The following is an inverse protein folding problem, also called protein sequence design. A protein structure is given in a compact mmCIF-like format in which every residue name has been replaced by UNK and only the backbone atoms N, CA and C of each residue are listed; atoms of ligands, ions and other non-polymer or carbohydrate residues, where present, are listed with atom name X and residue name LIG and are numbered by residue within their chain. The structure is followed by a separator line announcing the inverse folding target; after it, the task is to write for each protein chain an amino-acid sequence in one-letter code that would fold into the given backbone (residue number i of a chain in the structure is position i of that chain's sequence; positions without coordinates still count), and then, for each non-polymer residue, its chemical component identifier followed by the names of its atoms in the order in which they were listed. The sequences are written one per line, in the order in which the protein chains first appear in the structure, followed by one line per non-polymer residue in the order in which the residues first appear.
data_IF_820501853518
#
_entry.id   IF_820501853518
#
_cell.length_a   1.000
_cell.length_b   1.000
_cell.length_c   1.000
_cell.angle_alpha   90.00
_cell.angle_beta   90.00
_cell.angle_gamma   90.00
#
_symmetry.space_group_name_H-M   'P 1'
#
loop_
_entity.id
_entity.type
_entity.pdbx_description
1 polymer ?
#
# COMPACT_ATOMS: atom_id res chain seq x y z
N UNK A 1 43.46 -16.65 -0.74
CA UNK A 1 42.70 -16.71 0.39
C UNK A 1 42.18 -16.25 1.20
N UNK A 2 42.70 -15.35 2.18
CA UNK A 2 42.07 -14.24 3.05
C UNK A 2 41.30 -13.14 2.17
N UNK A 3 42.12 -12.83 1.45
CA UNK A 3 41.59 -11.54 0.80
C UNK A 3 39.81 -11.99 0.24
N UNK A 4 39.55 -13.05 -0.21
CA UNK A 4 38.07 -13.58 -0.82
C UNK A 4 36.90 -13.30 0.39
N UNK A 5 37.52 -13.44 1.65
CA UNK A 5 36.84 -13.88 2.69
C UNK A 5 36.40 -12.21 3.39
N UNK A 6 37.26 -11.41 3.36
CA UNK A 6 37.09 -10.15 3.56
C UNK A 6 35.86 -9.11 2.22
N UNK A 7 36.30 -9.95 1.20
CA UNK A 7 34.91 -9.20 0.20
C UNK A 7 33.86 -10.06 0.36
N UNK A 8 33.75 -10.97 0.86
CA UNK A 8 32.23 -11.14 1.23
C UNK A 8 31.42 -11.06 2.45
N UNK A 9 32.33 -10.34 3.25
CA UNK A 9 32.11 -10.04 4.92
C UNK A 9 31.60 -8.30 4.23
N UNK A 10 32.06 -7.53 3.51
CA UNK A 10 32.00 -6.00 2.98
C UNK A 10 30.78 -6.26 2.15
N UNK A 11 30.19 -7.16 1.27
CA UNK A 11 29.09 -7.47 0.39
C UNK A 11 27.88 -8.09 1.42
N UNK A 12 28.02 -8.61 2.24
CA UNK A 12 27.06 -8.85 3.63
C UNK A 12 26.39 -7.74 4.19
N UNK A 13 27.25 -6.83 4.42
CA UNK A 13 27.04 -5.73 4.88
C UNK A 13 26.32 -4.24 4.50
N UNK A 14 26.73 -4.60 2.54
CA UNK A 14 26.14 -3.64 1.97
C UNK A 14 24.62 -4.17 1.54
N UNK A 15 24.12 -5.15 1.76
CA UNK A 15 23.17 -5.80 1.50
C UNK A 15 21.56 -5.21 2.69
N UNK A 16 22.25 -5.15 4.02
CA UNK A 16 21.46 -4.53 4.74
C UNK A 16 21.03 -2.94 4.62
N UNK A 17 21.37 -2.22 4.26
CA UNK A 17 21.26 -0.75 4.24
C UNK A 17 20.41 -0.68 3.01
N UNK A 18 19.61 -1.01 2.34
CA UNK A 18 18.91 -1.10 1.01
C UNK A 18 17.54 -1.39 0.97
N UNK A 19 16.28 -0.55 1.75
CA UNK A 19 15.17 -0.85 1.65
C UNK A 19 14.06 0.36 1.59
N UNK A 20 14.59 0.73 0.27
CA UNK A 20 13.71 2.00 -0.25
C UNK A 20 12.54 1.61 -0.50
N UNK A 21 11.53 2.57 -0.12
CA UNK A 21 9.96 2.36 -0.26
C UNK A 21 9.68 3.13 -1.99
N UNK A 22 9.33 1.98 -3.11
CA UNK A 22 8.95 2.99 -4.04
C UNK A 22 7.78 3.77 -4.25
N UNK A 23 7.55 4.56 -4.68
CA UNK A 23 6.09 4.97 -4.55
C UNK A 23 5.26 4.63 -5.61
N UNK A 24 4.19 3.76 -5.99
CA UNK A 24 3.31 3.24 -7.31
C UNK A 24 2.66 4.04 -7.82
N UNK A 25 3.16 4.79 -8.76
CA UNK A 25 2.55 6.23 -9.58
C UNK A 25 2.57 5.64 -10.93
N UNK A 26 2.97 4.85 -11.37
CA UNK A 26 2.92 4.13 -12.72
C UNK A 26 1.62 4.41 -13.00
N UNK A 27 1.20 4.73 -14.42
CA UNK A 27 -0.35 4.69 -15.30
C UNK A 27 -0.94 5.22 -14.23
N UNK A 28 -0.88 6.44 -13.67
CA UNK A 28 -1.92 7.35 -12.46
C UNK A 28 -1.57 8.36 -12.91
N UNK A 29 -2.74 9.22 -13.00
CA UNK A 29 -2.80 10.78 -12.73
C UNK A 29 -1.84 11.54 -12.21
N UNK A 30 -1.09 12.09 -12.65
CA UNK A 30 0.00 13.00 -11.78
C UNK A 30 -0.75 14.25 -10.99
N UNK A 31 -1.74 14.58 -11.14
CA UNK A 31 -2.79 15.18 -10.43
C UNK A 31 -3.12 14.58 -9.09
N UNK A 32 -3.76 13.39 -9.27
CA UNK A 32 -4.18 12.37 -8.47
C UNK A 32 -2.97 11.82 -7.62
N UNK A 33 -1.81 11.67 -7.77
CA UNK A 33 -0.47 11.19 -7.27
C UNK A 33 -0.35 12.23 -6.77
N UNK A 34 -0.11 13.52 -6.81
CA UNK A 34 0.41 14.39 -6.08
C UNK A 34 -0.74 14.73 -4.95
N UNK A 35 -1.87 14.58 -5.17
CA UNK A 35 -2.95 15.14 -3.67
C UNK A 35 -2.75 13.82 -3.07
N UNK A 36 -2.57 12.51 -3.55
CA UNK A 36 -2.43 11.35 -2.24
C UNK A 36 -0.91 11.40 -1.62
N UNK A 37 0.15 11.79 -2.38
CA UNK A 37 1.46 12.17 -2.07
C UNK A 37 1.13 13.30 -0.86
N UNK A 38 0.66 14.56 -1.15
CA UNK A 38 0.35 15.76 0.11
C UNK A 38 -0.62 15.22 1.17
N UNK A 39 -1.85 14.16 1.23
CA UNK A 39 -2.29 13.68 2.60
C UNK A 39 -1.42 12.98 3.31
N UNK A 40 -0.70 11.80 2.30
CA UNK A 40 -0.01 11.30 2.98
C UNK A 40 1.45 11.80 3.77
N UNK A 41 2.06 12.84 3.46
CA UNK A 41 3.14 13.72 3.84
C UNK A 41 2.49 14.32 5.34
N UNK A 42 0.86 14.89 4.99
CA UNK A 42 0.11 15.41 6.15
C UNK A 42 0.37 14.27 7.71
N UNK A 43 0.04 13.20 7.05
CA UNK A 43 -0.01 12.32 8.70
C UNK A 43 1.51 11.61 8.56
N UNK A 44 2.53 11.92 7.78
CA UNK A 44 3.88 11.52 8.43
C UNK A 44 4.38 12.55 9.47
N UNK A 45 3.96 14.25 9.08
CA UNK A 45 4.41 15.29 10.13
C UNK A 45 3.82 15.26 11.42
N UNK A 46 2.91 14.24 11.38
CA UNK A 46 1.93 14.74 12.86
C UNK A 46 3.06 13.40 13.57
N UNK A 47 4.09 12.38 13.24
CA UNK A 47 4.62 11.28 13.82
C UNK A 47 5.58 12.19 14.36
N UNK A 48 6.26 12.86 13.69
CA UNK A 48 7.30 13.72 14.13
C UNK A 48 8.70 13.31 14.28
N UNK A 49 8.55 12.37 12.67
CA UNK A 49 10.24 11.32 12.39
C UNK A 49 11.06 12.40 12.32
N UNK A 50 12.61 12.58 12.69
CA UNK A 50 13.27 12.97 12.46
C UNK A 50 14.29 12.78 11.85
N UNK A 51 14.21 11.09 10.84
CA UNK A 51 15.22 10.99 9.53
C UNK A 51 14.38 10.95 8.32
N UNK A 52 14.51 11.86 7.79
CA UNK A 52 14.33 11.91 6.66
C UNK A 52 14.06 11.01 5.74
N UNK A 53 14.94 10.10 5.93
CA UNK A 53 14.67 8.89 4.34
C UNK A 53 13.52 8.08 5.33
N UNK A 54 13.16 7.92 6.15
CA UNK A 54 12.11 6.90 6.79
C UNK A 54 10.98 7.63 6.40
N UNK A 55 11.02 9.00 7.13
CA UNK A 55 9.83 10.09 6.43
C UNK A 55 9.18 9.34 5.70
N UNK A 56 10.63 9.39 4.58
CA UNK A 56 10.02 8.91 2.80
C UNK A 56 9.23 7.90 2.59
N UNK A 57 9.89 7.06 2.99
CA UNK A 57 9.36 5.49 2.98
C UNK A 57 8.39 5.67 3.85
N UNK A 58 7.89 5.85 4.96
CA UNK A 58 6.60 6.13 5.46
C UNK A 58 5.51 6.36 4.93
N UNK A 59 5.72 7.70 4.26
CA UNK A 59 4.91 8.85 3.32
C UNK A 59 4.64 7.48 2.12
N UNK A 60 5.69 6.71 1.61
CA UNK A 60 5.47 6.41 0.49
C UNK A 60 4.28 5.02 0.97
N UNK A 61 4.72 4.23 2.16
CA UNK A 61 3.97 3.12 2.41
C UNK A 61 2.44 3.55 2.21
N UNK A 62 2.05 4.92 3.10
CA UNK A 62 0.66 5.25 2.97
C UNK A 62 0.06 5.94 2.29
N UNK A 63 0.96 6.44 0.77
CA UNK A 63 0.54 6.35 -0.45
C UNK A 63 0.24 5.42 -1.00
N UNK A 64 1.08 3.92 -1.42
CA UNK A 64 0.44 2.89 -1.89
C UNK A 64 -0.63 2.73 -1.23
N UNK A 65 -0.74 2.74 -0.07
CA UNK A 65 -1.86 1.86 0.64
C UNK A 65 -3.90 2.62 -0.35
N UNK A 66 -3.29 3.88 -0.11
CA UNK A 66 -4.60 4.40 -0.87
C UNK A 66 -4.57 4.64 -2.25
N UNK A 67 -3.48 4.00 -3.17
CA UNK A 67 -3.92 3.82 -3.99
C UNK A 67 -3.88 2.06 -4.52
N UNK A 68 -3.95 1.44 -3.62
CA UNK A 68 -3.80 -0.15 -3.07
C UNK A 68 -5.64 0.11 -3.57
N UNK A 69 -6.00 0.86 -1.93
CA UNK A 69 -7.50 0.61 -1.87
C UNK A 69 -8.64 1.56 -3.14
N UNK A 70 -7.53 2.24 -3.66
CA UNK A 70 -8.65 3.19 -5.07
C UNK A 70 -8.54 1.57 -5.66
N UNK A 71 -7.62 1.32 -6.47
CA UNK A 71 -7.49 0.22 -7.31
C UNK A 71 -8.46 -1.08 -7.20
N UNK A 72 -8.76 -1.74 -5.70
CA UNK A 72 -9.71 -2.70 -5.15
C UNK A 72 -10.94 -2.11 -5.91
N UNK A 73 -11.51 -0.93 -5.09
CA UNK A 73 -12.62 -0.20 -5.59
C UNK A 73 -12.75 -0.17 -7.20
N UNK A 74 -12.03 0.28 -8.22
CA UNK A 74 -12.17 0.34 -9.63
C UNK A 74 -12.00 -0.71 -10.46
N UNK A 75 -11.36 -2.18 -9.65
CA UNK A 75 -11.56 -3.35 -10.00
C UNK A 75 -12.92 -4.27 -9.69
N UNK A 76 -13.30 -3.70 -8.80
CA UNK A 76 -14.54 -3.94 -8.34
C UNK A 76 -15.95 -3.43 -9.08
N UNK A 77 -15.78 -2.17 -9.01
CA UNK A 77 -16.73 -1.34 -10.20
C UNK A 77 -16.92 -2.01 -11.56
N UNK A 78 -15.51 -1.92 -11.88
CA UNK A 78 -15.12 -2.81 -13.69
C UNK A 78 -16.11 -3.96 -13.71
N UNK A 79 -16.03 -5.00 -12.83
CA UNK A 79 -16.87 -6.59 -12.76
C UNK A 79 -18.32 -6.29 -12.65
N UNK A 80 -18.66 -4.88 -11.80
CA UNK A 80 -20.30 -4.83 -11.73
C UNK A 80 -20.34 -4.47 -13.02
N UNK A 81 -19.65 -3.36 -14.02
CA UNK A 81 -20.22 -3.06 -14.95
C UNK A 81 -20.26 -4.29 -15.76
N UNK A 82 -19.58 -5.11 -15.84
CA UNK A 82 -19.28 -5.99 -17.15
C UNK A 82 -20.68 -7.13 -16.69
N UNK A 83 -20.94 -6.95 -15.39
CA UNK A 83 -22.04 -8.37 -15.09
C UNK A 83 -23.29 -7.21 -15.40
N UNK A 84 -23.28 -5.75 -15.39
CA UNK A 84 -24.83 -5.27 -15.74
C UNK A 84 -24.91 -5.28 -16.89
N UNK A 85 -23.96 -5.48 -18.05
CA UNK A 85 -23.79 -5.39 -19.39
C UNK A 85 -23.73 -6.51 -20.01
N UNK A 86 -23.84 -7.39 -19.17
CA UNK A 86 -23.67 -9.11 -19.98
C UNK A 86 -24.86 -9.63 -20.46
N UNK A 87 -26.06 -8.68 -19.90
CA UNK A 87 -27.50 -9.72 -20.12
C UNK A 87 -27.97 -10.80 -18.93
N UNK A 88 -27.25 -11.04 -17.95
CA UNK A 88 -27.79 -12.06 -16.86
C UNK A 88 -28.52 -11.41 -16.49
N UNK A 89 -29.46 -12.19 -15.81
CA UNK A 89 -30.92 -12.22 -14.97
C UNK A 89 -30.94 -12.54 -13.82
N UNK A 90 -31.65 -12.47 -13.40
CA UNK A 90 -32.42 -13.14 -11.92
C UNK A 90 -30.80 -13.51 -10.97
N UNK A 91 -30.88 -15.04 -10.64
CA UNK A 91 -30.31 -15.57 -9.91
C UNK A 91 -28.74 -15.59 -10.18
N UNK A 92 -28.11 -15.89 -11.38
CA UNK A 92 -26.90 -15.48 -12.03
C UNK A 92 -26.38 -14.11 -11.78
N UNK A 93 -27.16 -13.51 -12.26
CA UNK A 93 -26.82 -12.10 -12.03
C UNK A 93 -26.14 -11.46 -10.54
N UNK A 94 -27.41 -11.92 -9.72
CA UNK A 94 -27.02 -11.79 -8.22
C UNK A 94 -25.80 -12.34 -7.72
N UNK A 95 -25.62 -13.61 -8.14
CA UNK A 95 -24.25 -14.17 -8.03
C UNK A 95 -23.20 -13.63 -8.45
N UNK A 96 -22.93 -13.14 -9.28
CA UNK A 96 -22.20 -12.54 -10.16
C UNK A 96 -22.04 -11.18 -9.91
N UNK A 97 -22.60 -10.41 -8.82
CA UNK A 97 -22.43 -9.58 -8.14
C UNK A 97 -22.10 -9.56 -6.90
N UNK A 98 -22.07 -10.41 -5.85
CA UNK A 98 -22.04 -11.29 -4.81
C UNK A 98 -20.37 -11.47 -4.74
N UNK A 99 -20.45 -12.40 -6.00
CA UNK A 99 -18.65 -12.48 -6.58
C UNK A 99 -17.37 -11.47 -6.20
N UNK A 100 -18.08 -10.12 -7.17
CA UNK A 100 -17.40 -9.07 -7.09
C UNK A 100 -17.04 -8.37 -5.93
N UNK A 101 -18.38 -8.68 -5.01
CA UNK A 101 -18.10 -7.61 -3.64
C UNK A 101 -17.54 -8.72 -2.65
N UNK A 102 -17.33 -10.02 -2.94
CA UNK A 102 -16.81 -10.98 -2.31
C UNK A 102 -15.16 -10.73 -2.62
N UNK A 103 -14.43 -10.68 -3.50
CA UNK A 103 -12.99 -10.60 -4.35
C UNK A 103 -12.90 -9.02 -3.30
N UNK A 104 -13.90 -8.08 -3.41
CA UNK A 104 -13.47 -6.64 -3.45
C UNK A 104 -13.27 -6.92 -1.83
N UNK A 105 -14.03 -7.66 -0.67
CA UNK A 105 -13.68 -7.93 0.78
C UNK A 105 -12.63 -8.85 1.22
N UNK A 106 -12.27 -9.56 0.08
CA UNK A 106 -11.30 -10.48 0.51
C UNK A 106 -9.56 -9.58 0.31
N UNK A 107 -9.86 -8.61 -0.95
CA UNK A 107 -8.46 -7.69 -0.95
C UNK A 107 -8.55 -6.88 -0.04
N UNK A 108 -9.62 -5.94 0.51
CA UNK A 108 -9.70 -5.16 1.66
C UNK A 108 -8.87 -5.51 2.54
N UNK A 109 -9.30 -7.34 3.25
CA UNK A 109 -8.68 -7.62 4.44
C UNK A 109 -7.15 -8.26 3.96
N UNK A 110 -6.76 -8.28 3.32
CA UNK A 110 -5.51 -9.07 3.03
C UNK A 110 -3.98 -7.11 3.34
N UNK A 111 -5.20 -6.17 2.41
CA UNK A 111 -4.26 -5.34 2.24
C UNK A 111 -4.78 -4.49 4.11
N UNK A 112 -5.80 -4.77 5.11
CA UNK A 112 -5.74 -4.16 6.24
C UNK A 112 -4.43 -4.91 6.79
N UNK A 113 -4.50 -6.31 6.81
CA UNK A 113 -3.06 -6.43 7.62
C UNK A 113 -1.88 -6.86 7.30
N UNK A 114 -1.49 -6.71 5.64
CA UNK A 114 -0.18 -6.22 5.17
C UNK A 114 0.02 -4.23 4.83
N UNK A 115 -1.09 -3.30 5.81
CA UNK A 115 -0.32 -2.18 5.99
C UNK A 115 0.60 -2.30 7.29
N UNK A 116 0.09 -2.38 8.53
CA UNK A 116 0.73 -2.10 10.21
C UNK A 116 1.98 -3.15 9.55
N UNK A 117 2.29 -4.09 8.94
CA UNK A 117 3.28 -4.83 9.16
C UNK A 117 4.27 -4.17 7.91
N UNK A 118 3.64 -3.50 6.60
CA UNK A 118 4.87 -2.66 6.21
C UNK A 118 5.55 -1.69 6.58
N UNK A 119 4.29 -0.83 7.81
CA UNK A 119 5.02 0.05 8.72
C UNK A 119 5.53 -0.24 9.54
N UNK A 120 5.79 -1.65 10.22
CA UNK A 120 6.45 -1.91 11.22
C UNK A 120 8.12 -2.42 11.24
N UNK A 121 8.42 -2.40 9.69
CA UNK A 121 9.72 -2.02 9.07
C UNK A 121 10.32 -0.58 9.28
N UNK A 122 9.88 0.02 9.73
CA UNK A 122 9.93 1.85 9.91
C UNK A 122 9.77 2.25 10.84
N UNK A 123 8.44 1.47 11.48
CA UNK A 123 7.76 2.35 12.78
C UNK A 123 7.67 1.64 14.28
N UNK A 124 8.17 2.39 15.25
CA UNK A 124 7.63 1.25 16.23
C UNK A 124 6.09 1.10 16.80
N UNK A 125 5.81 0.08 17.56
CA UNK A 125 4.11 -0.49 17.85
C UNK A 125 3.55 1.41 17.83
N UNK A 126 4.10 1.99 18.76
CA UNK A 126 3.14 3.36 19.37
C UNK A 126 3.16 3.71 18.26
N UNK A 127 4.05 4.59 17.44
CA UNK A 127 3.54 5.35 16.35
C UNK A 127 2.70 4.68 15.19
N UNK A 128 2.68 3.29 15.01
CA UNK A 128 2.13 2.44 14.33
C UNK A 128 0.35 2.97 14.77
N UNK A 129 -0.09 2.60 16.26
CA UNK A 129 -1.15 2.94 16.45
C UNK A 129 -1.72 4.28 16.59
N UNK A 130 -0.68 5.24 16.74
CA UNK A 130 -1.22 7.15 16.14
C UNK A 130 -1.18 7.25 14.83
N UNK A 131 -0.62 6.28 13.91
CA UNK A 131 -1.33 6.50 12.33
C UNK A 131 -2.62 6.02 12.43
N UNK A 132 -2.32 4.55 12.75
CA UNK A 132 -3.90 3.95 12.27
C UNK A 132 -4.99 4.77 12.65
N UNK A 133 -4.79 6.04 13.92
CA UNK A 133 -6.13 6.95 14.12
C UNK A 133 -6.45 8.11 13.14
N UNK A 134 -5.85 8.30 12.55
CA UNK A 134 -5.36 9.16 11.69
C UNK A 134 -5.25 8.71 10.05
N UNK A 135 -5.23 7.86 9.72
CA UNK A 135 -5.53 7.46 8.78
C UNK A 135 -7.11 6.51 8.24
N UNK A 136 -6.99 6.80 7.27
CA UNK A 136 -8.56 6.43 6.74
C UNK A 136 -8.55 4.57 6.75
N UNK A 137 -9.42 3.75 7.31
CA UNK A 137 -9.71 2.62 7.67
C UNK A 137 -9.83 1.82 5.96
#
# INVERSE_FOLDING_TARGET
MKKILILSLLFISGWMSAQAVDLNKENRDPEYVKSIVGRSQKIVDKLGLTDAKIAEDVRNVIANRYFELNDIYEVRDAKVKKVKESGLTGEAKNEALKAAENEKDAALYRSHFAFPANLSLFLDEKQIDCLLYTSPS
#
